data_IF_287530586085
#
_entry.id   IF_287530586085
#
_cell.length_a   1.000
_cell.length_b   1.000
_cell.length_c   1.000
_cell.angle_alpha   90.00
_cell.angle_beta   90.00
_cell.angle_gamma   90.00
#
_symmetry.space_group_name_H-M   'P 1'
#
loop_
_entity.id
_entity.type
_entity.pdbx_description
1 polymer ?
#
# COMPACT_ATOMS: atom_id res chain seq x y z
N UNK A 1 21.47 17.54 19.98
CA UNK A 1 21.44 18.22 18.50
C UNK A 1 20.90 19.72 18.64
N UNK A 2 21.18 20.36 17.99
CA UNK A 2 20.70 21.94 18.50
C UNK A 2 19.23 22.19 17.77
N UNK A 3 18.69 22.93 18.62
CA UNK A 3 17.01 23.36 18.30
C UNK A 3 17.38 23.66 16.84
N UNK A 4 17.58 24.84 16.11
CA UNK A 4 17.79 24.98 14.85
C UNK A 4 17.91 24.52 13.96
N UNK A 5 18.71 23.20 13.96
CA UNK A 5 18.93 22.45 13.28
C UNK A 5 17.90 21.26 12.89
N UNK A 6 17.07 21.01 14.49
CA UNK A 6 15.84 20.51 14.12
C UNK A 6 14.88 20.86 13.83
N UNK A 7 14.46 22.66 13.66
CA UNK A 7 13.66 22.93 12.97
C UNK A 7 14.10 23.26 11.26
N UNK A 8 14.95 23.50 10.58
CA UNK A 8 15.30 22.93 9.73
C UNK A 8 15.42 21.77 9.13
N UNK A 9 15.27 20.70 9.98
CA UNK A 9 15.10 19.38 9.42
C UNK A 9 13.92 18.88 9.14
N UNK A 10 12.54 19.89 9.96
CA UNK A 10 10.98 19.67 9.88
C UNK A 10 10.80 20.42 9.03
N UNK A 11 11.58 21.49 8.53
CA UNK A 11 10.71 22.45 7.50
C UNK A 11 10.88 21.47 6.14
N UNK A 12 12.20 21.21 5.80
CA UNK A 12 12.97 20.39 4.88
C UNK A 12 11.89 19.36 4.85
N UNK A 13 11.72 18.51 5.76
CA UNK A 13 10.90 17.20 5.43
C UNK A 13 9.03 17.61 5.25
N UNK A 14 8.57 19.14 5.37
CA UNK A 14 7.32 19.19 5.15
C UNK A 14 7.46 19.78 3.55
N UNK A 15 8.70 20.44 3.40
CA UNK A 15 8.14 20.47 1.61
C UNK A 15 7.92 19.33 1.12
N UNK A 16 9.52 18.42 1.06
CA UNK A 16 9.20 16.73 0.69
C UNK A 16 8.18 16.55 0.87
N UNK A 17 7.41 16.44 1.42
CA UNK A 17 5.85 15.65 1.83
C UNK A 17 5.23 16.29 0.88
N UNK A 18 5.38 18.02 0.48
CA UNK A 18 4.38 18.56 -0.13
C UNK A 18 5.04 18.26 -1.64
N UNK A 19 6.17 18.60 -2.06
CA UNK A 19 6.29 17.82 -3.34
C UNK A 19 5.67 16.79 -3.58
N UNK A 20 5.77 15.87 -2.74
CA UNK A 20 6.21 14.25 -3.48
C UNK A 20 4.15 13.95 -3.44
N UNK A 21 3.37 14.88 -2.65
CA UNK A 21 1.63 14.88 -2.17
C UNK A 21 1.34 15.62 -3.92
N UNK A 22 1.81 16.71 -4.17
CA UNK A 22 1.77 17.10 -5.55
C UNK A 22 2.02 16.46 -6.89
N UNK A 23 2.98 15.45 -6.47
CA UNK A 23 3.58 14.32 -7.34
C UNK A 23 2.67 13.75 -7.89
N UNK A 24 2.28 12.93 -6.73
CA UNK A 24 0.90 11.71 -6.58
C UNK A 24 -0.55 12.35 -7.46
N UNK A 25 -0.99 13.65 -6.77
CA UNK A 25 -2.36 14.54 -7.53
C UNK A 25 -1.54 14.61 -8.80
N UNK A 26 -0.70 15.04 -9.46
CA UNK A 26 -0.70 14.62 -10.88
C UNK A 26 -0.34 13.88 -11.88
N UNK A 27 0.41 12.88 -11.10
CA UNK A 27 1.17 11.68 -11.97
C UNK A 27 0.37 10.07 -11.18
N UNK A 28 -0.46 10.16 -10.05
CA UNK A 28 -1.02 9.01 -9.41
C UNK A 28 -2.26 8.72 -9.79
N UNK A 29 -2.33 7.29 -9.56
CA UNK A 29 -3.79 6.55 -10.14
C UNK A 29 -5.12 6.74 -9.05
N UNK A 30 -6.43 6.58 -9.17
CA UNK A 30 -7.13 5.86 -8.34
C UNK A 30 -7.41 5.06 -8.12
N UNK A 31 -6.93 4.14 -7.31
CA UNK A 31 -6.61 2.55 -6.86
C UNK A 31 -8.42 2.20 -6.80
N UNK A 32 -8.99 1.13 -7.58
CA UNK A 32 -10.14 0.23 -7.06
C UNK A 32 -10.33 0.18 -6.01
N UNK A 33 -9.32 0.03 -4.87
CA UNK A 33 -9.76 -0.04 -3.06
C UNK A 33 -8.72 1.04 -2.70
N UNK A 34 -9.54 1.84 -2.43
CA UNK A 34 -9.27 3.51 -1.43
C UNK A 34 -8.50 3.23 -0.64
N UNK A 35 -7.51 3.47 0.08
CA UNK A 35 -7.03 3.53 1.36
C UNK A 35 -8.37 3.62 2.64
N UNK A 36 -8.38 2.91 4.09
CA UNK A 36 -9.66 3.12 4.73
C UNK A 36 -9.92 4.37 5.21
N UNK A 37 -8.67 5.43 5.30
CA UNK A 37 -9.09 6.41 6.13
C UNK A 37 -9.92 7.36 4.58
N UNK A 38 -9.43 7.07 3.36
CA UNK A 38 -9.44 8.24 2.09
C UNK A 38 -11.09 7.43 2.22
N UNK A 39 -11.28 6.24 2.05
CA UNK A 39 -12.84 5.65 2.20
C UNK A 39 -13.76 6.38 3.02
N UNK A 40 -13.23 5.91 4.41
CA UNK A 40 -14.23 6.84 5.61
C UNK A 40 -14.63 7.88 5.29
N UNK A 41 -14.36 8.53 4.88
CA UNK A 41 -13.86 10.19 4.54
C UNK A 41 -14.52 10.65 3.36
N UNK A 42 -14.89 9.69 2.08
CA UNK A 42 -15.26 9.97 0.99
C UNK A 42 -14.06 11.13 0.36
N UNK A 43 -13.04 10.22 0.28
CA UNK A 43 -11.96 11.30 -0.37
C UNK A 43 -10.76 10.81 -1.61
N UNK A 44 -10.71 11.81 -2.36
CA UNK A 44 -9.79 10.98 -3.75
C UNK A 44 -8.78 10.70 -3.40
N UNK A 45 -8.53 8.79 -2.86
CA UNK A 45 -7.71 8.46 -3.04
C UNK A 45 -6.73 8.63 -3.97
N UNK A 46 -5.42 9.45 -3.98
CA UNK A 46 -4.57 9.09 -5.41
C UNK A 46 -3.07 8.44 -5.14
N UNK A 47 -2.58 7.33 -5.48
CA UNK A 47 -1.44 6.64 -5.27
C UNK A 47 -0.75 6.62 -6.39
N UNK A 48 0.57 7.01 -6.13
CA UNK A 48 1.90 6.57 -7.19
C UNK A 48 2.38 5.25 -6.62
N UNK A 49 3.35 4.67 -7.65
CA UNK A 49 4.16 3.33 -7.43
C UNK A 49 5.41 3.81 -7.02
N UNK A 50 5.48 2.92 -5.88
CA UNK A 50 6.84 3.04 -4.94
C UNK A 50 6.61 4.15 -3.84
N UNK A 51 5.04 4.83 -3.28
CA UNK A 51 4.75 5.46 -2.71
C UNK A 51 4.09 4.59 -1.57
N UNK A 52 4.16 4.56 0.00
CA UNK A 52 3.73 3.78 0.87
C UNK A 52 2.19 4.73 1.51
N UNK A 53 1.80 5.91 0.73
CA UNK A 53 0.64 6.95 1.16
C UNK A 53 0.41 7.39 -0.09
N UNK A 54 -1.16 7.62 0.32
CA UNK A 54 -1.80 8.62 -1.05
C UNK A 54 -1.86 10.02 -0.44
N UNK A 55 -1.93 10.84 -1.78
CA UNK A 55 -2.05 11.98 -1.73
C UNK A 55 -2.35 12.54 -0.51
N UNK A 56 -4.31 12.21 -0.27
CA UNK A 56 -4.81 12.95 1.25
C UNK A 56 -3.77 12.46 2.24
N UNK A 57 -3.78 11.09 2.94
CA UNK A 57 -2.77 11.19 4.11
C UNK A 57 -1.65 11.42 4.07
N UNK A 58 -0.61 11.93 3.05
CA UNK A 58 0.43 12.84 2.90
C UNK A 58 0.39 14.10 3.31
N UNK A 59 -0.90 15.04 3.03
CA UNK A 59 -0.78 16.18 2.96
C UNK A 59 -1.74 16.36 3.99
N UNK A 60 -2.40 15.27 4.89
CA UNK A 60 -3.10 15.32 6.19
C UNK A 60 -2.11 15.23 7.20
N UNK A 61 -1.03 14.42 7.06
CA UNK A 61 -0.12 13.79 7.62
C UNK A 61 -1.24 13.16 9.09
N UNK A 62 -1.90 12.24 8.34
CA UNK A 62 -2.29 10.66 8.97
C UNK A 62 -1.99 9.33 7.92
N UNK A 63 -2.36 8.63 8.88
CA UNK A 63 -1.66 7.07 8.51
C UNK A 63 -2.72 6.98 7.42
N UNK A 64 -2.05 5.80 6.59
CA UNK A 64 -2.12 5.07 5.04
C UNK A 64 -2.13 3.79 5.20
N UNK A 65 -3.22 2.85 4.84
CA UNK A 65 -2.97 1.52 4.72
C UNK A 65 -3.04 1.54 2.85
N UNK A 66 -3.05 2.08 2.16
CA UNK A 66 -3.21 1.77 0.79
C UNK A 66 -2.04 1.19 -0.15
N UNK A 67 -0.67 1.20 0.59
CA UNK A 67 0.28 0.58 0.08
C UNK A 67 0.43 -1.06 0.75
N UNK A 68 -0.12 -1.19 2.13
CA UNK A 68 -0.05 -2.43 2.87
C UNK A 68 -1.24 -3.51 2.50
N UNK A 69 -2.59 -2.95 1.58
CA UNK A 69 -3.30 -3.39 0.82
C UNK A 69 -2.91 -4.03 -0.17
N UNK A 70 -2.15 -3.34 -0.93
CA UNK A 70 -1.74 -4.22 -2.57
C UNK A 70 -0.44 -5.30 -1.81
N UNK A 71 0.61 -4.73 -0.83
CA UNK A 71 1.48 -5.53 -0.64
C UNK A 71 0.77 -7.06 0.03
N UNK A 72 -0.33 -7.13 0.92
CA UNK A 72 -0.74 -8.03 1.18
C UNK A 72 -1.99 -8.37 0.33
N UNK A 73 -2.04 -8.46 -0.44
CA UNK A 73 -3.29 -8.47 -1.78
C UNK A 73 -2.20 -9.57 -2.68
N UNK A 74 -0.91 -9.49 -3.11
CA UNK A 74 0.16 -9.48 -3.73
C UNK A 74 0.64 -11.40 -2.98
N UNK A 75 0.65 -10.89 -1.72
CA UNK A 75 1.18 -12.48 -1.06
C UNK A 75 0.47 -13.14 -1.04
N UNK A 76 -1.25 -12.43 -0.34
CA UNK A 76 -2.10 -13.87 -0.43
C UNK A 76 -2.38 -14.59 -1.97
N UNK A 77 -2.42 -13.71 -2.79
CA UNK A 77 -2.26 -14.84 -4.44
C UNK A 77 -1.54 -15.67 -4.79
N UNK A 78 -0.37 -15.28 -4.23
CA UNK A 78 0.90 -16.17 -4.14
C UNK A 78 0.76 -17.43 -3.09
N UNK A 79 0.34 -17.14 -1.94
CA UNK A 79 0.17 -18.38 -0.67
C UNK A 79 -1.30 -19.49 -0.88
N UNK A 80 -2.50 -18.28 -2.20
CA UNK A 80 -3.38 -19.04 -2.32
C UNK A 80 -3.30 -20.04 -3.77
N UNK A 81 -2.43 -19.55 -4.62
CA UNK A 81 -1.68 -20.72 -5.54
C UNK A 81 -0.60 -21.75 -4.99
N UNK A 82 0.06 -21.47 -3.94
CA UNK A 82 0.48 -22.36 -3.09
C UNK A 82 -0.46 -23.64 -2.66
N UNK A 83 -0.80 -23.42 -1.85
CA UNK A 83 -2.66 -24.02 -1.82
C UNK A 83 -2.83 -24.75 -2.88
N UNK A 84 -3.27 -24.51 -3.25
CA UNK A 84 -4.10 -24.82 -4.86
C UNK A 84 -3.02 -25.86 -5.19
N UNK A 85 -1.70 -25.83 -5.20
CA UNK A 85 -0.90 -26.90 -6.06
C UNK A 85 -0.58 -27.98 -4.96
N UNK A 86 -0.62 -27.48 -3.87
CA UNK A 86 -0.43 -28.77 -2.89
C UNK A 86 -1.90 -29.37 -2.81
N UNK A 87 -3.23 -28.82 -2.84
CA UNK A 87 -4.54 -29.76 -2.94
C UNK A 87 -4.29 -30.72 -3.83
N UNK A 88 -3.75 -30.09 -5.05
CA UNK A 88 -3.59 -31.36 -6.74
C UNK A 88 -2.62 -32.27 -6.46
N UNK A 89 -1.60 -31.59 -5.83
CA UNK A 89 -1.03 -33.12 -5.50
C UNK A 89 -1.13 -34.02 -4.60
N UNK A 90 -2.07 -33.63 -3.38
CA UNK A 90 -3.13 -34.64 -2.33
C UNK A 90 -3.89 -35.39 -3.39
N UNK A 91 -4.26 -34.60 -4.16
CA UNK A 91 -5.78 -35.16 -4.70
C UNK A 91 -4.81 -36.79 -5.75
N UNK A 92 -3.84 -36.40 -5.89
CA UNK A 92 -2.91 -37.14 -6.93
C UNK A 92 -2.67 -38.45 -6.42
N UNK A 93 -2.29 -38.11 -4.78
CA UNK A 93 -1.48 -38.89 -3.90
C UNK A 93 -2.94 -39.86 -3.62
N UNK A 94 -3.70 -39.09 -3.45
CA UNK A 94 -5.03 -40.09 -2.60
C UNK A 94 -5.72 -40.94 -3.97
N UNK A 95 -5.42 -40.61 -5.08
CA UNK A 95 -6.08 -41.64 -6.17
C UNK A 95 -4.90 -42.64 -6.44
N UNK A 96 -3.68 -42.63 -6.35
CA UNK A 96 -2.51 -43.41 -6.35
C UNK A 96 -3.29 -44.58 -5.51
N UNK A 97 -3.15 -44.13 -3.48
CA UNK A 97 -3.57 -44.96 -2.98
C UNK A 97 -4.96 -45.80 -2.78
N UNK A 98 -5.87 -45.20 -3.93
CA UNK A 98 -7.10 -46.04 -4.50
C UNK A 98 -6.88 -46.96 -5.18
N UNK A 99 -5.59 -47.08 -6.05
CA UNK A 99 -5.54 -48.00 -6.52
C UNK A 99 -5.25 -49.21 -5.93
#
# INVERSE_FOLDING_TARGET
MNRIAKARKTERKVLSEKILASYIINFGTTPTMPCANCFRHQRKCRMAEGFSRCSECLTRKVSCDGADVSYRLAKNIEERKKMESEEQRLLERLLFLKK
#
